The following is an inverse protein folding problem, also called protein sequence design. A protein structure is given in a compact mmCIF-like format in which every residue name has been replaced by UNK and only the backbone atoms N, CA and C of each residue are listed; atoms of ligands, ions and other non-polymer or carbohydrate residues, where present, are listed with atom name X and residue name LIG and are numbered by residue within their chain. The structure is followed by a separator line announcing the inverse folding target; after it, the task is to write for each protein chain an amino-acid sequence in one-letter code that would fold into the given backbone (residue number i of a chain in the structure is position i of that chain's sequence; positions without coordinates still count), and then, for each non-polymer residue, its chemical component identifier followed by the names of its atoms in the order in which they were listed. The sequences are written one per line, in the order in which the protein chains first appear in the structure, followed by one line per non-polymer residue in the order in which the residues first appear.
data_IF_107338337089
#
_entry.id   IF_107338337089
#
_cell.length_a   1.000
_cell.length_b   1.000
_cell.length_c   1.000
_cell.angle_alpha   90.00
_cell.angle_beta   90.00
_cell.angle_gamma   90.00
#
_symmetry.space_group_name_H-M   'P 1'
#
loop_
_entity.id
_entity.type
_entity.pdbx_description
1 polymer ?
#
# COMPACT_ATOMS: atom_id res chain seq x y z
N UNK A 1 -11.10 5.14 0.54
CA UNK A 1 -9.65 4.38 -0.52
C UNK A 1 -9.83 5.33 -1.36
N UNK A 2 -10.99 6.29 -2.22
CA UNK A 2 -10.82 6.69 -3.22
C UNK A 2 -10.13 8.38 -2.96
N UNK A 3 -10.58 8.50 -1.82
CA UNK A 3 -9.85 9.85 -1.77
C UNK A 3 -7.82 9.45 -1.08
N UNK A 4 -8.34 8.34 -0.37
CA UNK A 4 -6.65 8.24 -0.35
C UNK A 4 -5.97 7.92 -1.18
N UNK A 5 -5.94 7.49 -2.33
CA UNK A 5 -5.65 7.20 -3.45
C UNK A 5 -5.27 8.63 -3.98
N UNK A 6 -6.33 9.70 -4.32
CA UNK A 6 -6.09 10.95 -4.67
C UNK A 6 -4.39 11.75 -3.88
N UNK A 7 -4.79 11.59 -2.90
CA UNK A 7 -3.63 11.61 -1.86
C UNK A 7 -2.14 11.22 -2.09
N UNK A 8 -2.22 9.76 -2.75
CA UNK A 8 -1.46 9.64 -3.11
C UNK A 8 -0.43 9.53 -4.51
N UNK A 9 -1.39 9.89 -5.18
CA UNK A 9 -1.20 10.61 -6.32
C UNK A 9 -0.74 12.07 -5.89
N UNK A 10 -1.32 12.82 -5.60
CA UNK A 10 -0.13 14.63 -5.27
C UNK A 10 0.85 14.15 -4.49
N UNK A 11 0.86 13.42 -3.31
CA UNK A 11 2.31 12.88 -3.42
C UNK A 11 3.33 12.87 -4.32
N UNK A 12 2.79 11.67 -4.99
CA UNK A 12 3.77 11.34 -6.00
C UNK A 12 4.28 12.74 -7.32
N UNK A 13 2.75 13.45 -7.53
CA UNK A 13 2.93 14.33 -8.46
C UNK A 13 3.92 15.52 -8.15
N UNK A 14 4.49 16.14 -6.94
CA UNK A 14 4.86 16.94 -5.98
C UNK A 14 6.07 15.80 -5.75
N UNK A 15 7.02 14.53 -6.11
CA UNK A 15 7.85 14.35 -5.87
C UNK A 15 8.91 14.57 -6.90
N UNK A 16 9.18 15.79 -6.96
CA UNK A 16 10.00 15.95 -8.08
C UNK A 16 11.46 15.00 -7.73
N UNK A 17 11.90 14.97 -6.62
CA UNK A 17 13.39 14.24 -6.90
C UNK A 17 13.38 12.86 -6.60
N UNK A 18 12.13 12.25 -6.67
CA UNK A 18 11.76 10.55 -7.09
C UNK A 18 12.15 9.79 -5.52
N UNK A 19 11.97 10.50 -4.41
CA UNK A 19 12.41 10.02 -3.36
C UNK A 19 11.33 8.69 -3.18
N UNK A 20 10.27 8.82 -3.35
CA UNK A 20 9.29 7.65 -3.07
C UNK A 20 9.70 6.49 -4.30
N UNK A 21 10.00 6.75 -5.49
CA UNK A 21 10.01 5.64 -6.21
C UNK A 21 11.20 4.93 -5.67
N UNK A 22 12.71 5.82 -5.50
CA UNK A 22 14.03 5.50 -4.94
C UNK A 22 13.73 4.56 -3.97
N UNK A 23 12.47 4.93 -3.05
CA UNK A 23 13.03 3.84 -1.43
C UNK A 23 12.32 2.92 -1.81
N UNK A 24 11.12 2.93 -2.80
CA UNK A 24 10.40 1.53 -3.24
C UNK A 24 11.47 0.51 -3.96
N UNK A 25 11.74 1.22 -4.71
CA UNK A 25 13.01 0.27 -5.90
C UNK A 25 14.12 -0.03 -4.85
N UNK A 26 14.93 0.78 -3.94
CA UNK A 26 15.84 -0.20 -3.36
C UNK A 26 15.23 -1.15 -2.03
N UNK A 27 13.79 -1.09 -1.25
CA UNK A 27 13.27 -2.10 -0.50
C UNK A 27 12.85 -3.25 -1.48
N UNK A 28 13.31 -2.86 -3.05
CA UNK A 28 12.13 -3.87 -3.87
C UNK A 28 12.27 -5.38 -3.58
N UNK A 29 13.71 -5.80 -3.26
CA UNK A 29 14.33 -7.32 -2.43
C UNK A 29 13.75 -7.41 -1.21
N UNK A 30 13.49 -7.01 -0.71
CA UNK A 30 12.75 -7.27 0.85
C UNK A 30 11.15 -7.05 1.17
N UNK A 31 11.22 -5.96 1.97
CA UNK A 31 9.67 -5.82 2.09
C UNK A 31 8.32 -5.48 1.26
N UNK A 32 8.87 -5.09 -0.14
CA UNK A 32 7.87 -4.80 -1.03
C UNK A 32 7.49 -6.05 -1.83
N UNK A 33 8.38 -7.01 -2.31
CA UNK A 33 8.48 -8.02 -3.05
C UNK A 33 7.39 -8.86 -2.25
N UNK A 34 7.77 -9.35 -1.10
CA UNK A 34 6.94 -9.95 0.01
C UNK A 34 5.88 -9.87 0.00
N UNK A 35 5.31 -8.37 0.59
CA UNK A 35 3.67 -7.63 0.12
C UNK A 35 3.58 -8.25 -0.86
N UNK A 36 3.75 -7.62 -2.49
CA UNK A 36 2.95 -7.84 -3.68
C UNK A 36 2.89 -9.45 -3.76
N UNK A 37 3.65 -10.55 -3.53
CA UNK A 37 3.70 -11.77 -3.48
C UNK A 37 2.72 -12.87 -2.68
N UNK A 38 2.33 -11.93 -1.76
CA UNK A 38 1.35 -12.58 -0.56
C UNK A 38 -0.35 -12.54 -0.82
N UNK A 39 -0.40 -13.45 -1.48
CA UNK A 39 -2.26 -13.99 -1.11
C UNK A 39 -2.87 -13.06 0.14
N UNK A 40 -2.65 -13.28 1.01
CA UNK A 40 -3.41 -13.19 2.33
C UNK A 40 -3.43 -11.91 2.60
N UNK A 41 -3.16 -11.03 1.99
CA UNK A 41 -3.10 -9.48 1.55
C UNK A 41 -3.87 -8.97 0.39
N UNK A 42 -4.36 -10.19 -0.44
CA UNK A 42 -5.10 -9.36 -1.00
C UNK A 42 -6.88 -9.88 -1.03
N UNK A 43 -7.25 -8.26 -1.39
CA UNK A 43 -8.63 -8.75 -0.74
C UNK A 43 -9.45 -9.60 -1.33
N UNK A 44 -9.37 -9.82 -2.70
CA UNK A 44 -10.26 -10.76 -3.50
C UNK A 44 -10.19 -12.35 -3.24
N UNK A 45 -8.62 -12.57 -2.72
CA UNK A 45 -8.77 -14.10 -2.03
C UNK A 45 -9.30 -14.14 -0.90
N UNK A 46 -9.69 -13.32 -0.31
CA UNK A 46 -10.45 -13.06 1.22
C UNK A 46 -12.00 -13.29 0.78
N UNK A 47 -12.47 -12.23 -0.62
CA UNK A 47 -13.69 -12.23 -0.85
C UNK A 47 -14.30 -13.71 -1.32
N UNK A 48 -13.51 -14.64 -1.79
CA UNK A 48 -14.12 -15.74 -2.75
C UNK A 48 -13.80 -16.92 -0.91
N UNK A 49 -13.07 -16.70 -0.19
CA UNK A 49 -13.13 -17.56 0.82
C UNK A 49 -14.28 -17.41 1.93
N UNK A 50 -14.60 -16.12 1.95
CA UNK A 50 -15.96 -15.65 2.73
C UNK A 50 -17.27 -15.75 1.83
N UNK A 51 -17.15 -16.53 0.66
CA UNK A 51 -18.28 -16.93 -0.27
C UNK A 51 -19.29 -15.71 -0.82
N UNK A 52 -18.12 -14.96 -1.02
CA UNK A 52 -18.61 -13.74 -1.75
C UNK A 52 -18.69 -13.50 -3.66
N UNK A 53 -19.85 -14.42 -3.68
CA UNK A 53 -19.83 -14.39 -5.56
C UNK A 53 -19.04 -13.19 -6.61
N UNK A 54 -18.67 -14.00 -7.59
CA UNK A 54 -17.97 -13.02 -8.54
C UNK A 54 -16.23 -12.89 -8.35
N UNK A 55 -15.65 -13.62 -6.92
CA UNK A 55 -14.79 -13.68 -6.87
C UNK A 55 -13.75 -15.00 -6.96
N UNK A 56 -13.95 -15.99 -7.65
CA UNK A 56 -13.75 -16.96 -7.74
C UNK A 56 -12.67 -17.30 -9.24
N UNK A 57 -12.54 -16.00 -9.56
CA UNK A 57 -11.12 -15.83 -10.45
C UNK A 57 -9.98 -14.67 -10.00
N UNK A 58 -10.43 -14.98 -8.40
CA UNK A 58 -8.80 -14.57 -7.53
C UNK A 58 -7.75 -14.84 -7.60
N UNK A 59 -7.47 -15.59 -8.31
CA UNK A 59 -5.98 -15.85 -8.90
C UNK A 59 -5.46 -15.46 -10.05
N UNK A 60 -6.54 -15.30 -11.27
CA UNK A 60 -6.05 -15.07 -12.32
C UNK A 60 -5.98 -13.25 -12.10
N UNK A 61 -7.13 -12.83 -11.31
CA UNK A 61 -6.62 -11.52 -10.78
C UNK A 61 -5.13 -10.83 -9.68
N UNK A 62 -4.89 -11.78 -9.28
CA UNK A 62 -3.62 -11.69 -8.53
C UNK A 62 -2.16 -11.62 -9.14
N UNK A 63 -2.47 -12.63 -10.28
CA UNK A 63 -1.77 -12.68 -11.37
C UNK A 63 -1.60 -11.22 -12.33
N UNK A 64 -2.78 -10.91 -12.32
CA UNK A 64 -2.62 -9.52 -13.54
C UNK A 64 -2.15 -8.47 -12.67
N UNK A 65 -2.35 -8.48 -11.20
CA UNK A 65 -2.22 -7.32 -10.25
C UNK A 65 -0.76 -7.51 -9.82
N UNK A 66 -0.22 -8.51 -10.06
CA UNK A 66 1.65 -8.48 -10.04
C UNK A 66 2.24 -8.33 -11.44
N UNK A 67 1.50 -8.82 -12.51
CA UNK A 67 1.93 -7.87 -13.57
C UNK A 67 2.22 -6.84 -13.90
N UNK A 68 0.93 -6.13 -13.32
CA UNK A 68 0.70 -4.39 -13.73
C UNK A 68 1.18 -3.70 -12.47
N UNK A 69 1.46 -4.44 -11.59
CA UNK A 69 2.30 -3.90 -10.67
C UNK A 69 3.88 -3.86 -11.25
N UNK A 70 4.48 -4.72 -11.77
CA UNK A 70 6.19 -5.20 -12.03
C UNK A 70 6.24 -3.74 -13.02
N UNK A 71 4.87 -4.07 -14.14
CA UNK A 71 4.86 -2.51 -15.50
C UNK A 71 5.10 -1.08 -14.61
N UNK A 72 4.03 -0.57 -13.61
CA UNK A 72 4.38 0.34 -13.07
C UNK A 72 6.09 0.58 -12.77
N UNK A 73 6.51 -0.73 -11.70
CA UNK A 73 7.76 -0.46 -11.60
C UNK A 73 8.73 0.04 -12.90
N UNK A 74 8.52 -0.55 -13.92
CA UNK A 74 9.37 -0.15 -15.30
C UNK A 74 8.84 1.55 -15.59
N UNK A 75 7.33 1.82 -15.59
CA UNK A 75 7.30 2.69 -15.74
C UNK A 75 7.30 4.02 -15.12
N UNK A 76 7.82 3.37 -13.69
CA UNK A 76 8.22 4.52 -12.78
C UNK A 76 6.93 5.42 -12.23
N UNK A 77 6.00 5.00 -12.37
CA UNK A 77 4.60 5.14 -12.23
C UNK A 77 4.37 5.13 -10.54
N UNK A 78 5.54 5.97 -9.65
CA UNK A 78 4.92 6.01 -7.87
C UNK A 78 3.58 5.77 -7.57
N UNK A 79 2.90 6.55 -8.38
CA UNK A 79 0.95 7.03 -7.81
C UNK A 79 0.88 5.37 -7.87
N UNK A 80 0.83 4.62 -9.37
CA UNK A 80 0.04 3.69 -9.18
C UNK A 80 0.95 2.50 -8.36
N UNK A 81 2.21 2.20 -8.09
CA UNK A 81 3.14 1.53 -7.44
C UNK A 81 2.64 1.87 -5.79
N UNK A 82 1.96 3.22 -5.57
CA UNK A 82 1.50 3.48 -3.84
C UNK A 82 0.22 2.82 -4.03
N UNK A 83 -0.86 3.19 -5.05
CA UNK A 83 -2.37 2.68 -4.98
C UNK A 83 -2.10 1.04 -4.79
N UNK A 84 -0.90 0.13 -5.07
CA UNK A 84 -0.98 -1.33 -4.85
C UNK A 84 -0.27 -1.52 -3.62
N UNK A 85 0.54 -0.64 -3.10
CA UNK A 85 1.04 -0.91 -1.70
C UNK A 85 0.07 -0.53 -0.66
N UNK A 86 -0.31 0.51 -0.74
CA UNK A 86 -1.63 0.87 0.08
C UNK A 86 -2.81 0.00 0.14
N UNK A 87 -3.13 -0.57 -1.27
CA UNK A 87 -4.22 -1.95 -1.16
C UNK A 87 -3.85 -2.77 -0.34
N UNK A 88 -2.72 -3.49 -0.25
CA UNK A 88 -2.53 -4.44 0.59
C UNK A 88 -2.36 -4.15 2.16
N UNK A 89 -2.13 -2.85 2.54
CA UNK A 89 -1.57 -2.84 3.52
C UNK A 89 -3.18 -2.33 3.95
N UNK A 90 -4.13 -1.75 3.49
CA UNK A 90 -5.33 -1.60 4.03
C UNK A 90 -6.20 -2.98 4.33
N UNK A 91 -5.74 -4.54 3.83
CA UNK A 91 -5.96 -5.29 4.05
C UNK A 91 -5.41 -6.01 5.34
N UNK A 92 -3.96 -5.57 5.67
CA UNK A 92 -3.16 -5.94 6.67
C UNK A 92 -4.34 -5.50 8.04
N UNK A 93 -4.38 -3.78 7.68
CA UNK A 93 -4.83 -3.41 8.73
C UNK A 93 -5.93 -3.53 9.40
N UNK A 94 -6.92 -4.08 7.99
CA UNK A 94 -8.15 -4.58 8.52
C UNK A 94 -8.48 -6.02 9.23
N UNK A 95 -7.04 -6.81 8.95
CA UNK A 95 -7.00 -7.81 9.53
C UNK A 95 -6.16 -7.65 11.47
N UNK A 96 -5.82 -6.81 11.53
CA UNK A 96 -5.15 -6.14 12.68
C UNK A 96 -6.54 -5.71 13.57
N UNK A 97 -7.10 -4.86 13.32
CA UNK A 97 -8.71 -4.00 13.87
C UNK A 97 -9.87 -5.13 13.84
N UNK A 98 -10.13 -6.27 12.92
CA UNK A 98 -10.93 -6.90 13.21
C UNK A 98 -10.45 -8.58 13.25
N UNK A 99 -9.49 -9.02 14.03
CA UNK A 99 -9.69 -10.49 14.42
C UNK A 99 -9.17 -11.37 13.43
N UNK A 100 -8.81 -10.86 12.28
CA UNK A 100 -8.32 -12.28 11.09
C UNK A 100 -7.13 -12.68 11.65
N UNK A 101 -6.41 -12.52 12.69
CA UNK A 101 -4.64 -12.17 12.89
C UNK A 101 -4.50 -12.85 14.21
N UNK A 102 -5.51 -13.18 15.26
CA UNK A 102 -4.85 -13.52 16.42
C UNK A 102 -4.64 -14.96 16.48
N UNK A 103 -3.19 -14.19 17.70
CA UNK A 103 -2.63 -15.60 18.63
C UNK A 103 -1.86 -16.51 17.75
N UNK A 104 -1.83 -17.39 16.88
CA UNK A 104 -0.93 -18.63 16.62
C UNK A 104 -0.55 -18.48 15.32
N UNK A 105 -0.46 -17.87 14.58
CA UNK A 105 0.03 -17.99 12.90
C UNK A 105 1.27 -17.19 12.72
N UNK A 106 2.23 -18.35 12.52
CA UNK A 106 3.66 -17.16 12.14
C UNK A 106 4.11 -16.72 10.97
N UNK A 107 3.06 -16.89 10.48
CA UNK A 107 2.37 -16.43 8.94
C UNK A 107 1.75 -14.67 8.93
N UNK A 108 1.32 -14.31 10.22
CA UNK A 108 0.81 -12.95 10.37
C UNK A 108 1.62 -12.34 10.97
N UNK A 109 2.68 -12.53 11.66
CA UNK A 109 3.61 -11.92 11.97
C UNK A 109 4.87 -11.16 11.31
N UNK A 110 4.96 -12.11 10.03
CA UNK A 110 6.11 -11.23 9.12
C UNK A 110 5.28 -10.23 8.19
N UNK A 111 3.60 -10.40 8.19
CA UNK A 111 3.10 -9.72 7.10
C UNK A 111 3.32 -8.26 8.04
N UNK A 112 3.14 -8.36 9.02
CA UNK A 112 2.60 -7.25 9.88
C UNK A 112 4.54 -6.22 10.15
N UNK A 113 5.45 -7.09 10.27
CA UNK A 113 6.47 -6.84 10.23
C UNK A 113 7.05 -6.10 9.26
N UNK A 114 6.63 -6.39 7.76
CA UNK A 114 7.09 -5.71 6.59
C UNK A 114 6.41 -4.96 6.09
N UNK A 115 5.12 -5.12 6.71
CA UNK A 115 4.21 -3.65 6.37
C UNK A 115 4.42 -2.36 7.34
N UNK A 116 5.10 -2.87 8.49
CA UNK A 116 5.76 -2.06 9.44
C UNK A 116 6.89 -1.04 8.74
N UNK A 117 7.73 -2.01 8.24
CA UNK A 117 9.33 -1.74 7.79
C UNK A 117 8.75 -0.69 6.35
N UNK A 118 8.06 -0.91 5.83
CA UNK A 118 7.48 -0.15 4.49
C UNK A 118 7.07 0.91 4.57
N UNK A 119 6.10 1.22 5.90
CA UNK A 119 5.92 2.38 5.96
C UNK A 119 7.12 2.98 7.05
N UNK A 120 8.05 2.78 7.79
CA UNK A 120 9.06 3.19 8.01
C UNK A 120 9.94 3.65 7.48
N UNK A 121 9.81 3.99 6.53
CA UNK A 121 10.39 4.48 5.38
C UNK A 121 9.65 5.70 3.96
N UNK A 122 8.36 5.00 4.09
CA UNK A 122 7.41 5.82 3.24
C UNK A 122 7.18 6.97 3.99
N UNK A 123 6.61 6.78 5.36
CA UNK A 123 6.16 8.07 6.21
C UNK A 123 7.09 9.55 5.99
N UNK A 124 8.35 9.14 6.71
CA UNK A 124 9.12 9.90 6.39
C UNK A 124 9.01 10.91 4.94
N UNK A 125 9.26 10.43 3.78
CA UNK A 125 9.35 10.68 2.51
C UNK A 125 8.10 11.79 2.45
N UNK A 126 6.71 11.04 2.61
CA UNK A 126 5.86 12.23 2.63
C UNK A 126 5.16 13.06 3.48
N UNK A 127 6.15 13.04 4.66
CA UNK A 127 5.74 14.10 5.64
C UNK A 127 6.99 15.39 4.87
N UNK A 128 8.26 14.73 4.19
CA UNK A 128 9.04 15.81 4.12
C UNK A 128 8.46 16.51 2.29
N UNK A 129 7.76 15.65 1.42
CA UNK A 129 7.12 15.95 0.43
C UNK A 129 6.25 17.50 0.94
N UNK A 130 5.23 16.86 1.79
CA UNK A 130 4.10 17.76 2.67
C UNK A 130 4.60 19.18 2.95
N UNK A 131 6.11 18.88 3.76
CA UNK A 131 6.38 20.16 3.77
C UNK A 131 7.35 20.65 2.86
N UNK A 132 7.98 20.15 1.52
CA UNK A 132 8.09 20.98 0.74
C UNK A 132 7.52 21.90 -0.30
N UNK A 133 5.76 21.38 0.14
CA UNK A 133 4.72 21.62 -0.42
C UNK A 133 3.41 22.36 -0.02
N UNK A 134 3.98 23.01 1.30
CA UNK A 134 2.66 23.62 1.84
C UNK A 134 1.53 24.47 1.56
N UNK A 135 1.73 25.14 0.28
CA UNK A 135 0.41 25.20 -0.39
C UNK A 135 -0.34 24.10 -1.13
N UNK A 136 -0.02 23.02 -1.40
CA UNK A 136 -0.75 21.84 -2.21
C UNK A 136 -2.13 21.37 -1.65
N UNK A 137 -3.29 21.82 -1.90
CA UNK A 137 -3.73 21.28 -1.61
C UNK A 137 -4.51 19.84 -1.28
N UNK A 138 -3.70 19.56 0.16
CA UNK A 138 -3.61 18.15 0.63
C UNK A 138 -5.25 17.74 0.73
N UNK A 139 -5.92 17.92 0.83
CA UNK A 139 -7.40 18.10 1.22
C UNK A 139 -7.76 18.05 2.62
N UNK A 140 -8.83 18.38 2.74
CA UNK A 140 -9.38 18.58 4.40
C UNK A 140 -8.79 17.81 5.40
N UNK A 141 -7.72 18.30 6.63
CA UNK A 141 -7.68 17.50 7.65
C UNK A 141 -8.55 16.52 7.85
N UNK A 142 -8.67 14.84 8.37
CA UNK A 142 -9.76 14.75 8.87
C UNK A 142 -9.76 14.73 10.25
N UNK A 143 -8.06 14.61 10.91
CA UNK A 143 -8.48 15.16 12.38
C UNK A 143 -7.74 16.38 12.25
N UNK A 144 -8.58 17.45 12.19
CA UNK A 144 -7.78 19.08 12.79
C UNK A 144 -7.43 19.57 13.62
N UNK A 145 -6.31 20.15 13.89
CA UNK A 145 -5.60 20.85 15.35
C UNK A 145 -7.00 20.77 15.95
N UNK A 146 -7.14 20.68 17.16
CA UNK A 146 -8.38 21.34 17.77
C UNK A 146 -7.51 22.31 18.82
N UNK A 147 -7.55 23.21 19.16
CA UNK A 147 -6.79 24.16 19.71
C UNK A 147 -7.92 25.89 20.37
#
# INVERSE_FOLDING_TARGET
MVEEIARLALAAALDAERRIYNAIWQSFSGPIRLLMNNKYVFNPFWQHHNGIEGFEDWEDRFAASTRRFTQALRDQDSALILSFVFNRLYVVRNQLIHGGSTWNSAVNRNQVRDSAAILGFLMPIFVDIMMDDPQADWGRPFYPVVG
#
